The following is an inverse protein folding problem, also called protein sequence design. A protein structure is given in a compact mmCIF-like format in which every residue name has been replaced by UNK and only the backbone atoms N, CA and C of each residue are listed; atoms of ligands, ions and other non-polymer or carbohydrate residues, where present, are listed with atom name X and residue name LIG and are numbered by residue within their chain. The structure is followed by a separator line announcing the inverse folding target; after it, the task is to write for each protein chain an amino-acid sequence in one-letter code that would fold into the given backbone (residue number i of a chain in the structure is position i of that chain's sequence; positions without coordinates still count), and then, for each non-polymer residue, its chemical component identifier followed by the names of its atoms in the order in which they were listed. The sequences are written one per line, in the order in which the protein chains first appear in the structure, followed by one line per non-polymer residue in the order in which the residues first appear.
data_IF_844431418612
#
_entry.id   IF_844431418612
#
_cell.length_a   1.000
_cell.length_b   1.000
_cell.length_c   1.000
_cell.angle_alpha   90.00
_cell.angle_beta   90.00
_cell.angle_gamma   90.00
#
_symmetry.space_group_name_H-M   'P 1'
#
loop_
_entity.id
_entity.type
_entity.pdbx_description
1 polymer ?
#
# COMPACT_ATOMS: atom_id res chain seq x y z
N UNK A 1 -28.93 50.07 -19.82
CA UNK A 1 -27.90 49.50 -20.59
C UNK A 1 -26.27 49.99 -20.16
N UNK A 2 -26.27 51.31 -19.48
CA UNK A 2 -24.47 51.10 -19.58
C UNK A 2 -24.82 50.62 -17.44
N UNK A 3 -25.45 50.49 -17.45
CA UNK A 3 -25.36 50.08 -15.74
C UNK A 3 -25.20 48.26 -15.89
N UNK A 4 -25.78 47.91 -16.54
CA UNK A 4 -26.00 46.09 -16.44
C UNK A 4 -24.95 45.88 -17.76
N UNK A 5 -24.27 46.19 -18.18
CA UNK A 5 -22.66 46.78 -18.84
C UNK A 5 -21.49 46.45 -18.10
N UNK A 6 -21.68 47.27 -17.06
CA UNK A 6 -20.88 47.51 -16.03
C UNK A 6 -20.52 46.65 -14.96
N UNK A 7 -22.18 46.00 -14.82
CA UNK A 7 -21.92 44.89 -14.12
C UNK A 7 -21.45 43.51 -14.59
N UNK A 8 -21.95 43.08 -15.79
CA UNK A 8 -21.49 42.00 -15.91
C UNK A 8 -19.90 41.91 -16.73
N UNK A 9 -19.51 43.43 -16.75
CA UNK A 9 -17.97 43.07 -16.71
C UNK A 9 -17.14 43.22 -16.35
N UNK A 10 -17.96 43.53 -14.54
CA UNK A 10 -17.22 43.64 -13.26
C UNK A 10 -17.36 41.98 -12.64
N UNK A 11 -18.32 41.22 -12.88
CA UNK A 11 -18.41 40.16 -12.98
C UNK A 11 -17.32 39.20 -13.39
N UNK A 12 -17.53 38.99 -14.77
CA UNK A 12 -16.35 38.38 -15.89
C UNK A 12 -15.29 38.76 -15.18
N UNK A 13 -14.62 39.96 -14.76
CA UNK A 13 -13.36 40.48 -14.10
C UNK A 13 -13.03 39.41 -12.59
N UNK A 14 -13.96 39.29 -12.03
CA UNK A 14 -14.01 38.33 -10.77
C UNK A 14 -13.78 36.94 -11.37
N UNK A 15 -14.45 36.53 -12.14
CA UNK A 15 -14.32 35.19 -12.48
C UNK A 15 -12.88 34.81 -12.81
N UNK A 16 -12.23 35.94 -14.06
CA UNK A 16 -11.56 35.86 -14.51
C UNK A 16 -10.29 35.88 -13.79
N UNK A 17 -10.20 36.66 -12.52
CA UNK A 17 -9.40 36.53 -11.67
C UNK A 17 -9.00 35.16 -10.83
N UNK A 18 -10.65 34.35 -9.81
CA UNK A 18 -10.15 33.56 -9.53
C UNK A 18 -9.96 32.44 -10.12
N UNK A 19 -10.16 31.90 -11.68
CA UNK A 19 -9.41 31.00 -12.79
C UNK A 19 -7.54 30.78 -12.44
N UNK A 20 -7.02 32.21 -12.32
CA UNK A 20 -5.77 32.10 -12.54
C UNK A 20 -4.65 31.78 -10.88
N UNK A 21 -5.69 31.90 -10.07
CA UNK A 21 -5.25 31.23 -8.56
C UNK A 21 -4.93 30.06 -8.33
N UNK A 22 -6.10 29.40 -9.48
CA UNK A 22 -6.06 27.86 -8.73
C UNK A 22 -5.10 27.31 -9.60
N UNK A 23 -3.89 26.76 -8.99
CA UNK A 23 -2.76 25.60 -9.54
C UNK A 23 -3.68 24.33 -8.55
N UNK A 24 -3.89 23.84 -9.27
CA UNK A 24 -4.90 22.34 -9.07
C UNK A 24 -4.34 21.56 -8.05
N UNK A 25 -5.16 21.27 -7.26
CA UNK A 25 -4.80 21.04 -5.91
C UNK A 25 -4.69 19.29 -6.16
N UNK A 26 -4.12 18.32 -6.70
CA UNK A 26 -3.85 17.20 -6.91
C UNK A 26 -2.37 17.16 -5.81
N UNK A 27 -3.24 16.34 -4.71
CA UNK A 27 -1.63 16.52 -3.27
C UNK A 27 -0.56 15.97 -4.41
N UNK A 28 0.67 16.51 -4.11
CA UNK A 28 1.61 16.18 -5.13
C UNK A 28 2.39 14.84 -5.27
N UNK A 29 1.93 13.79 -3.69
CA UNK A 29 2.09 12.26 -4.01
C UNK A 29 1.31 11.98 -4.46
N UNK A 30 -0.14 12.18 -4.85
CA UNK A 30 -1.18 11.61 -5.78
C UNK A 30 -0.16 11.36 -7.11
N UNK A 31 0.24 12.92 -7.73
CA UNK A 31 1.06 12.52 -8.62
C UNK A 31 2.48 11.78 -8.85
N UNK A 32 2.78 11.60 -7.79
CA UNK A 32 4.20 10.95 -7.38
C UNK A 32 4.41 9.79 -7.67
N UNK A 33 3.06 8.91 -6.91
CA UNK A 33 2.78 8.00 -7.40
C UNK A 33 2.86 7.58 -9.21
N UNK A 34 2.14 7.99 -9.61
CA UNK A 34 1.61 7.89 -11.21
C UNK A 34 3.58 7.94 -11.51
N UNK A 35 3.95 9.27 -11.15
CA UNK A 35 5.30 8.77 -11.69
C UNK A 35 6.06 7.50 -10.79
N UNK A 36 6.12 7.22 -9.91
CA UNK A 36 6.74 6.04 -9.13
C UNK A 36 6.21 4.50 -9.69
N UNK A 37 4.98 4.80 -9.96
CA UNK A 37 4.40 3.32 -10.65
C UNK A 37 4.55 3.31 -11.98
N UNK A 38 4.82 4.27 -12.42
CA UNK A 38 5.44 4.46 -13.84
C UNK A 38 7.07 4.56 -13.79
N UNK A 39 7.83 4.40 -13.04
CA UNK A 39 9.09 4.68 -13.53
C UNK A 39 9.74 3.44 -12.64
N UNK A 40 8.77 2.63 -12.30
CA UNK A 40 9.58 1.19 -13.17
C UNK A 40 10.30 1.39 -14.43
N UNK A 41 11.02 2.29 -14.70
CA UNK A 41 11.73 2.23 -15.97
C UNK A 41 12.93 0.73 -15.45
N UNK A 42 12.26 -0.14 -16.41
CA UNK A 42 13.92 -0.71 -16.54
C UNK A 42 14.64 -0.90 -15.83
N UNK A 43 14.70 -1.74 -14.68
CA UNK A 43 15.21 -2.64 -14.61
C UNK A 43 14.88 -3.57 -15.79
N UNK A 44 15.85 -3.12 -16.94
CA UNK A 44 16.55 -3.87 -18.15
C UNK A 44 17.76 -4.73 -17.26
N UNK A 45 16.82 -5.99 -16.78
CA UNK A 45 17.82 -7.44 -16.77
C UNK A 45 17.87 -7.16 -18.11
N UNK A 46 18.89 -6.86 -18.61
CA UNK A 46 19.28 -6.88 -20.52
C UNK A 46 19.50 -8.42 -20.11
N UNK A 47 18.48 -8.79 -21.38
CA UNK A 47 18.66 -10.52 -21.38
C UNK A 47 19.53 -10.30 -22.53
N UNK A 48 20.84 -10.52 -22.27
CA UNK A 48 22.29 -11.04 -22.37
C UNK A 48 22.19 -12.60 -22.64
N UNK A 49 20.95 -12.81 -23.65
CA UNK A 49 21.15 -14.11 -24.03
C UNK A 49 22.28 -14.71 -23.97
N UNK A 50 23.44 -14.50 -23.90
CA UNK A 50 24.86 -14.85 -24.26
C UNK A 50 25.51 -14.74 -22.96
N UNK A 51 25.90 -15.74 -21.90
CA UNK A 51 26.24 -16.04 -20.67
C UNK A 51 27.99 -15.62 -21.36
N UNK A 52 28.29 -14.47 -21.24
CA UNK A 52 29.88 -14.34 -20.95
C UNK A 52 30.21 -14.75 -19.63
N UNK A 53 30.60 -15.66 -19.61
CA UNK A 53 31.35 -15.95 -18.09
C UNK A 53 32.77 -15.08 -17.92
N UNK A 54 32.23 -15.06 -15.96
CA UNK A 54 33.36 -14.02 -15.77
C UNK A 54 34.76 -14.09 -15.91
N UNK A 55 35.99 -12.92 -16.14
CA UNK A 55 36.89 -13.22 -16.72
C UNK A 55 37.95 -14.14 -16.95
N UNK A 56 38.17 -14.86 -15.76
CA UNK A 56 38.71 -16.10 -15.44
C UNK A 56 38.18 -16.80 -15.50
N UNK A 57 36.77 -17.41 -16.74
CA UNK A 57 36.36 -18.25 -17.06
C UNK A 57 36.13 -18.43 -18.08
N UNK A 58 36.20 -17.40 -19.47
CA UNK A 58 36.45 -17.62 -20.69
C UNK A 58 37.16 -18.29 -20.97
N UNK A 59 36.81 -19.08 -22.23
CA UNK A 59 38.07 -19.95 -23.04
C UNK A 59 38.47 -21.34 -21.93
N UNK A 60 37.75 -21.54 -21.10
CA UNK A 60 37.89 -22.68 -20.52
C UNK A 60 36.94 -23.56 -20.71
N UNK A 61 36.85 -24.51 -21.75
CA UNK A 61 35.87 -25.35 -22.46
C UNK A 61 35.04 -26.25 -21.17
N UNK A 62 33.77 -26.33 -21.30
CA UNK A 62 32.90 -26.71 -19.62
C UNK A 62 33.33 -27.95 -20.00
N UNK A 63 33.78 -28.28 -18.31
CA UNK A 63 34.33 -29.35 -17.73
C UNK A 63 34.32 -30.55 -18.43
N UNK A 64 35.00 -31.55 -18.74
CA UNK A 64 34.87 -33.15 -19.53
C UNK A 64 33.72 -33.42 -18.09
N UNK A 65 32.23 -33.51 -18.61
CA UNK A 65 31.22 -33.92 -17.47
C UNK A 65 30.22 -32.91 -17.37
N UNK A 66 30.04 -32.09 -17.60
CA UNK A 66 29.04 -30.72 -17.88
C UNK A 66 27.99 -31.13 -19.06
N UNK A 67 28.67 -31.52 -20.17
CA UNK A 67 27.91 -31.54 -21.63
C UNK A 67 26.86 -32.43 -21.40
N UNK A 68 26.81 -33.43 -20.62
CA UNK A 68 25.50 -34.28 -20.43
C UNK A 68 24.61 -34.41 -19.57
N UNK A 69 24.46 -33.08 -19.49
CA UNK A 69 23.01 -32.63 -18.79
C UNK A 69 21.48 -33.72 -19.03
N UNK A 70 21.80 -34.98 -19.18
CA UNK A 70 21.00 -35.50 -18.11
C UNK A 70 20.72 -35.40 -16.89
N UNK A 71 19.50 -35.35 -16.69
CA UNK A 71 19.38 -34.69 -14.48
C UNK A 71 19.65 -35.61 -13.95
N UNK A 72 20.88 -36.77 -14.43
CA UNK A 72 21.04 -37.81 -13.83
C UNK A 72 22.51 -37.65 -13.07
N UNK A 73 22.01 -37.59 -11.42
CA UNK A 73 22.81 -37.10 -10.56
C UNK A 73 24.37 -37.79 -10.51
N UNK A 74 25.54 -36.64 -9.67
CA UNK A 74 26.98 -37.98 -10.42
C UNK A 74 26.99 -38.75 -9.76
N UNK A 75 28.04 -39.54 -10.56
CA UNK A 75 28.25 -41.07 -10.61
C UNK A 75 28.71 -41.33 -8.85
N UNK A 76 27.67 -42.32 -7.84
CA UNK A 76 28.08 -41.98 -6.76
C UNK A 76 26.95 -41.31 -5.64
N UNK A 77 26.35 -40.49 -6.32
CA UNK A 77 25.30 -40.16 -5.67
C UNK A 77 23.35 -40.67 -5.69
N UNK A 78 23.83 -41.41 -7.05
CA UNK A 78 22.58 -42.19 -7.11
C UNK A 78 22.59 -43.62 -6.54
N UNK A 79 21.15 -43.51 -5.54
CA UNK A 79 21.09 -44.88 -4.38
C UNK A 79 21.70 -44.71 -3.30
N UNK A 80 21.82 -43.12 -2.58
CA UNK A 80 21.53 -43.43 -1.48
C UNK A 80 20.29 -42.89 -0.94
N UNK A 81 20.12 -43.25 0.09
CA UNK A 81 18.78 -42.35 0.84
C UNK A 81 18.87 -41.01 1.82
N UNK A 82 20.31 -40.83 1.72
CA UNK A 82 20.43 -39.60 2.24
C UNK A 82 21.98 -38.80 1.54
N UNK A 83 21.14 -37.99 1.16
CA UNK A 83 22.23 -37.20 0.45
C UNK A 83 22.87 -36.01 1.63
N UNK A 84 23.71 -35.53 1.77
CA UNK A 84 24.53 -34.35 2.88
C UNK A 84 23.63 -33.33 3.14
N UNK A 85 23.33 -33.12 4.05
CA UNK A 85 22.87 -31.46 4.31
C UNK A 85 22.87 -30.62 3.24
N UNK A 86 23.69 -29.99 3.14
CA UNK A 86 23.69 -29.11 2.33
C UNK A 86 23.83 -28.94 0.72
N UNK A 87 23.27 -30.73 0.47
CA UNK A 87 22.84 -30.83 -0.81
C UNK A 87 21.39 -31.25 -1.22
N UNK A 88 20.66 -32.04 0.11
CA UNK A 88 19.23 -31.70 0.45
C UNK A 88 18.71 -30.56 0.31
N UNK A 89 19.26 -29.88 1.27
CA UNK A 89 18.26 -28.38 0.99
C UNK A 89 18.48 -27.62 -0.68
N UNK A 90 19.39 -27.75 -1.24
CA UNK A 90 19.48 -27.74 -2.77
C UNK A 90 18.20 -28.20 -3.89
N UNK A 91 17.78 -29.58 -3.06
CA UNK A 91 17.40 -30.71 -4.31
C UNK A 91 15.94 -30.59 -3.84
N UNK A 92 15.35 -30.36 -2.56
CA UNK A 92 14.14 -30.24 -1.40
C UNK A 92 13.31 -29.19 -2.32
N UNK A 93 13.98 -28.44 -2.43
CA UNK A 93 13.45 -27.04 -3.36
C UNK A 93 12.87 -27.59 -4.94
N UNK A 94 14.03 -28.04 -5.60
CA UNK A 94 13.85 -28.77 -6.84
C UNK A 94 12.99 -30.02 -6.86
N UNK A 95 12.54 -30.71 -5.92
CA UNK A 95 12.04 -31.98 -5.87
C UNK A 95 10.24 -31.50 -5.77
N UNK A 96 10.08 -30.90 -4.49
CA UNK A 96 8.86 -30.04 -4.11
C UNK A 96 8.16 -29.50 -5.69
N UNK A 97 8.76 -29.06 -6.88
CA UNK A 97 8.36 -28.87 -7.90
C UNK A 97 7.92 -29.71 -8.96
N UNK A 98 8.37 -31.16 -9.00
CA UNK A 98 8.06 -31.95 -9.21
C UNK A 98 6.56 -32.56 -9.95
N UNK A 99 5.42 -32.35 -9.08
CA UNK A 99 4.66 -32.68 -9.41
C UNK A 99 2.99 -32.32 -8.91
N UNK A 100 3.86 -30.69 -8.76
CA UNK A 100 2.67 -29.73 -8.58
C UNK A 100 1.41 -29.35 -9.94
N UNK A 101 2.03 -29.56 -11.09
CA UNK A 101 1.52 -29.89 -12.35
C UNK A 101 1.57 -27.73 -12.87
N UNK A 102 1.40 -27.84 -14.50
CA UNK A 102 1.36 -26.54 -15.10
C UNK A 102 1.00 -25.34 -14.39
N UNK A 103 1.18 -24.48 -14.40
CA UNK A 103 0.29 -23.10 -12.99
C UNK A 103 -0.63 -22.89 -14.62
N UNK A 104 -1.51 -22.91 -14.09
CA UNK A 104 -3.19 -22.66 -14.56
C UNK A 104 -3.68 -21.38 -13.85
N UNK A 105 -4.20 -20.21 -14.35
CA UNK A 105 -5.04 -19.47 -13.87
C UNK A 105 -5.64 -19.60 -12.77
N UNK A 106 -5.44 -19.06 -11.67
CA UNK A 106 -6.76 -19.53 -10.42
C UNK A 106 -7.11 -17.85 -9.98
N UNK A 107 -6.39 -17.10 -9.83
CA UNK A 107 -6.82 -15.70 -9.08
C UNK A 107 -6.58 -14.62 -9.81
N UNK A 108 -7.19 -13.64 -9.78
CA UNK A 108 -7.24 -12.01 -10.26
C UNK A 108 -6.79 -11.25 -8.80
N UNK A 109 -6.01 -10.55 -8.43
CA UNK A 109 -5.98 -9.79 -7.25
C UNK A 109 -5.59 -8.26 -8.24
N UNK A 110 -6.47 -7.34 -7.60
CA UNK A 110 -6.49 -6.28 -7.94
C UNK A 110 -5.73 -4.82 -6.98
N UNK A 111 -4.97 -4.11 -7.83
CA UNK A 111 -3.98 -3.24 -7.24
C UNK A 111 -4.34 -2.12 -7.59
N UNK A 112 -4.61 -1.02 -6.48
CA UNK A 112 -5.65 0.19 -6.96
C UNK A 112 -5.83 0.77 -5.20
N UNK A 113 -6.54 2.27 -5.43
CA UNK A 113 -6.93 2.67 -4.10
C UNK A 113 -8.49 1.96 -3.79
N UNK A 114 -8.64 1.64 -2.67
CA UNK A 114 -9.93 0.84 -2.42
C UNK A 114 -11.18 2.06 -1.91
N UNK A 115 -10.25 3.34 -1.83
CA UNK A 115 -11.07 4.75 -1.18
C UNK A 115 -10.73 5.57 -2.33
N UNK A 116 -11.67 6.42 -2.60
CA UNK A 116 -11.41 8.03 -3.23
C UNK A 116 -11.67 9.33 -2.48
N UNK A 117 -11.34 10.44 -2.44
CA UNK A 117 -12.10 11.43 -2.21
C UNK A 117 -12.49 12.27 -3.37
N UNK A 118 -13.77 13.11 -3.48
CA UNK A 118 -14.60 13.33 -4.64
C UNK A 118 -13.83 15.08 -4.67
N UNK A 119 -13.53 15.43 -5.47
CA UNK A 119 -12.57 16.72 -5.40
C UNK A 119 -13.44 18.16 -4.98
N UNK A 120 -13.02 19.06 -4.77
CA UNK A 120 -14.24 20.59 -4.87
C UNK A 120 -14.79 21.04 -6.08
N UNK A 121 -13.50 21.14 -6.74
CA UNK A 121 -13.44 22.03 -7.95
C UNK A 121 -12.94 21.72 -8.76
N UNK A 122 -11.84 20.15 -9.09
CA UNK A 122 -10.70 19.94 -10.37
C UNK A 122 -11.26 18.40 -9.95
N UNK A 123 -10.36 17.58 -10.94
CA UNK A 123 -10.73 15.79 -11.30
C UNK A 123 -9.31 15.42 -10.55
N UNK A 124 -9.61 14.22 -10.08
CA UNK A 124 -8.82 13.21 -9.43
C UNK A 124 -8.59 11.84 -10.42
N UNK A 125 -7.23 11.64 -10.26
CA UNK A 125 -6.89 10.25 -11.28
C UNK A 125 -6.34 8.86 -10.65
N UNK A 126 -7.23 7.69 -10.52
CA UNK A 126 -6.53 6.68 -9.79
C UNK A 126 -6.60 5.65 -10.78
N UNK A 127 -5.48 5.03 -10.85
CA UNK A 127 -5.13 3.57 -12.01
C UNK A 127 -4.92 2.66 -10.78
N UNK A 128 -5.83 1.52 -11.55
CA UNK A 128 -5.89 0.31 -10.85
C UNK A 128 -5.27 -0.75 -11.73
N UNK A 129 -4.98 -1.79 -11.56
CA UNK A 129 -3.63 -2.77 -12.37
C UNK A 129 -4.55 -3.96 -11.73
N UNK A 130 -4.25 -5.06 -12.61
CA UNK A 130 -5.03 -6.84 -12.43
C UNK A 130 -3.33 -7.53 -12.49
N UNK A 131 -3.42 -8.33 -11.38
CA UNK A 131 -2.49 -9.52 -11.37
C UNK A 131 -3.04 -10.60 -11.05
N UNK A 132 -2.90 -11.31 -12.14
CA UNK A 132 -3.04 -12.71 -12.70
C UNK A 132 -2.01 -13.33 -11.71
N UNK A 133 -2.45 -14.60 -10.94
CA UNK A 133 -1.89 -15.19 -9.79
C UNK A 133 -2.32 -17.29 -10.75
N UNK A 134 -1.29 -17.95 -10.32
CA UNK A 134 -1.27 -19.07 -10.07
C UNK A 134 -2.24 -19.70 -9.39
N UNK A 135 -2.43 -21.45 -9.11
CA UNK A 135 -2.80 -21.28 -8.01
C UNK A 135 -1.75 -22.00 -7.26
N UNK A 136 -0.43 -21.54 -6.77
CA UNK A 136 0.58 -21.67 -5.69
C UNK A 136 0.35 -19.61 -5.60
N UNK A 137 0.11 -19.14 -5.95
CA UNK A 137 -0.22 -17.74 -5.12
C UNK A 137 0.65 -17.00 -6.43
N UNK A 138 1.77 -17.47 -7.13
CA UNK A 138 2.38 -16.56 -8.08
C UNK A 138 1.59 -15.94 -9.19
N UNK A 139 2.31 -14.58 -9.44
CA UNK A 139 1.90 -13.92 -10.22
C UNK A 139 2.22 -14.83 -11.85
N UNK A 140 1.53 -14.37 -12.86
CA UNK A 140 1.60 -14.77 -14.35
C UNK A 140 1.70 -13.71 -15.27
N UNK A 141 2.97 -13.22 -15.66
CA UNK A 141 3.37 -11.72 -15.69
C UNK A 141 2.67 -12.11 -17.39
N UNK A 142 2.94 -13.07 -18.19
CA UNK A 142 2.21 -13.36 -19.33
C UNK A 142 0.95 -13.66 -19.86
N UNK A 143 -0.36 -13.62 -18.78
CA UNK A 143 -1.54 -14.04 -18.27
C UNK A 143 -2.01 -12.16 -17.88
N UNK A 144 -3.39 -11.83 -18.65
CA UNK A 144 -3.96 -10.40 -18.76
C UNK A 144 -5.07 -10.79 -18.41
N UNK A 145 -6.20 -9.94 -17.63
CA UNK A 145 -6.91 -9.61 -17.07
C UNK A 145 -7.85 -8.38 -17.87
N UNK A 146 -8.76 -8.21 -18.22
CA UNK A 146 -9.81 -7.17 -18.81
C UNK A 146 -10.73 -6.02 -17.63
N UNK A 147 -10.17 -4.77 -17.18
CA UNK A 147 -10.60 -4.31 -15.92
C UNK A 147 -12.36 -3.85 -16.77
N UNK A 148 -13.26 -4.04 -15.82
CA UNK A 148 -14.21 -3.01 -15.85
C UNK A 148 -14.71 -2.18 -14.85
N UNK A 149 -15.67 -1.36 -14.88
CA UNK A 149 -16.47 -0.82 -13.85
C UNK A 149 -17.58 -1.42 -13.78
N UNK A 150 -17.75 -2.01 -12.65
CA UNK A 150 -19.69 -2.37 -12.88
C UNK A 150 -20.24 -1.21 -12.18
N UNK A 151 -21.83 -1.22 -12.79
CA UNK A 151 -22.84 -0.33 -12.55
C UNK A 151 -22.49 0.84 -13.13
N UNK A 152 -22.15 1.14 -14.70
CA UNK A 152 -21.97 2.17 -15.11
C UNK A 152 -22.60 3.24 -15.34
N UNK A 153 -24.18 2.98 -15.01
CA UNK A 153 -25.30 3.55 -15.93
C UNK A 153 -25.42 4.46 -14.55
N UNK A 154 -25.46 6.16 -14.97
CA UNK A 154 -26.13 7.26 -14.48
C UNK A 154 -24.92 7.72 -13.26
N UNK A 155 -23.98 7.17 -13.24
CA UNK A 155 -22.84 8.27 -12.01
C UNK A 155 -22.11 9.18 -12.78
N UNK A 156 -23.03 10.33 -12.30
CA UNK A 156 -22.45 11.95 -12.73
C UNK A 156 -20.96 11.90 -12.57
N UNK A 157 -19.79 12.54 -12.64
CA UNK A 157 -18.68 12.98 -12.79
C UNK A 157 -17.59 11.44 -12.25
N UNK A 158 -18.08 10.93 -12.92
CA UNK A 158 -17.28 8.95 -12.46
C UNK A 158 -16.77 8.85 -14.31
N UNK A 159 -15.86 8.93 -14.74
CA UNK A 159 -15.41 7.70 -16.21
C UNK A 159 -14.48 6.90 -15.28
N UNK A 160 -13.91 5.90 -16.02
CA UNK A 160 -13.52 4.22 -16.02
C UNK A 160 -12.72 4.12 -17.30
N UNK A 161 -11.65 4.33 -17.67
CA UNK A 161 -10.64 3.83 -19.09
C UNK A 161 -10.25 2.29 -18.79
N UNK A 162 -11.20 1.70 -19.32
CA UNK A 162 -10.78 -0.21 -19.11
C UNK A 162 -9.44 -0.48 -19.60
N UNK A 163 -9.02 0.24 -20.73
CA UNK A 163 -8.05 0.12 -21.53
C UNK A 163 -6.70 0.10 -20.96
N UNK A 164 -6.75 1.37 -19.81
CA UNK A 164 -5.74 2.04 -19.14
C UNK A 164 -5.57 1.66 -17.39
N UNK A 165 -6.82 1.37 -17.12
CA UNK A 165 -7.06 0.99 -15.96
C UNK A 165 -7.45 2.55 -15.10
N UNK A 166 -7.21 3.62 -15.57
CA UNK A 166 -7.68 4.66 -15.15
C UNK A 166 -9.45 5.24 -14.88
N UNK A 167 -9.44 5.15 -13.47
CA UNK A 167 -10.84 5.75 -12.98
C UNK A 167 -10.51 7.72 -12.64
N UNK A 168 -11.41 8.04 -13.50
CA UNK A 168 -12.00 9.99 -13.24
C UNK A 168 -12.81 9.85 -12.23
N UNK A 169 -12.53 10.84 -11.12
CA UNK A 169 -13.43 11.37 -10.44
C UNK A 169 -13.45 12.83 -10.83
N UNK A 170 -14.50 13.87 -10.58
CA UNK A 170 -14.65 15.25 -10.74
C UNK A 170 -15.81 15.61 -9.46
N UNK A 171 -15.64 16.82 -9.14
CA UNK A 171 -16.45 17.27 -8.59
C UNK A 171 -18.26 17.04 -8.20
N UNK A 172 -18.55 16.79 -9.68
CA UNK A 172 -20.60 16.09 -9.66
C UNK A 172 -20.27 14.79 -8.95
N UNK A 173 -19.39 13.84 -8.85
CA UNK A 173 -19.46 12.44 -8.04
C UNK A 173 -20.40 13.10 -7.00
N UNK A 174 -20.92 11.54 -6.63
CA UNK A 174 -21.55 11.49 -4.97
C UNK A 174 -21.42 10.51 -4.32
N UNK A 175 -20.87 10.76 -3.03
CA UNK A 175 -20.12 9.68 -1.92
C UNK A 175 -20.85 8.62 -1.96
N UNK A 176 -20.16 7.14 -2.03
CA UNK A 176 -20.96 6.22 -2.38
C UNK A 176 -19.70 5.13 -2.53
N UNK A 177 -20.48 3.97 -3.28
CA UNK A 177 -19.36 2.44 -3.60
C UNK A 177 -19.35 2.63 -4.93
N UNK A 178 -18.56 2.41 -5.33
CA UNK A 178 -18.16 1.51 -7.45
C UNK A 178 -17.22 0.26 -6.84
N UNK A 179 -17.90 -0.65 -8.21
CA UNK A 179 -16.77 -2.29 -7.75
C UNK A 179 -16.54 -2.01 -9.14
N UNK A 180 -14.92 -1.97 -9.02
CA UNK A 180 -13.86 -1.94 -10.05
C UNK A 180 -13.49 -4.31 -9.82
N UNK A 181 -14.27 -4.05 -11.61
CA UNK A 181 -14.19 -5.88 -11.72
C UNK A 181 -12.96 -6.48 -12.66
N UNK A 182 -11.94 -7.41 -12.02
CA UNK A 182 -11.20 -7.76 -13.69
C UNK A 182 -11.73 -9.22 -13.94
N UNK A 183 -11.55 -9.58 -15.04
CA UNK A 183 -11.51 -10.75 -15.57
C UNK A 183 -10.32 -11.25 -16.05
N UNK A 184 -10.43 -12.76 -16.58
CA UNK A 184 -9.43 -13.61 -16.69
C UNK A 184 -9.46 -13.27 -18.48
N UNK A 185 -8.45 -13.40 -19.99
CA UNK A 185 -8.61 -13.11 -20.54
C UNK A 185 -8.33 -14.61 -21.04
N UNK A 186 -8.17 -15.59 -20.58
CA UNK A 186 -7.97 -16.93 -20.75
C UNK A 186 -8.60 -17.93 -20.26
N UNK A 187 -9.48 -17.55 -19.07
CA UNK A 187 -10.16 -17.92 -18.20
C UNK A 187 -11.30 -17.40 -17.72
N UNK A 188 -12.25 -17.19 -18.05
CA UNK A 188 -13.24 -16.43 -17.56
C UNK A 188 -14.11 -16.49 -16.43
N UNK A 189 -13.99 -17.78 -16.37
CA UNK A 189 -14.61 -18.04 -15.03
C UNK A 189 -13.55 -17.32 -13.71
N UNK A 190 -12.47 -17.47 -13.70
CA UNK A 190 -11.94 -16.39 -13.08
C UNK A 190 -11.61 -15.18 -12.71
N UNK A 191 -11.97 -14.15 -11.70
CA UNK A 191 -12.32 -13.11 -11.33
C UNK A 191 -11.72 -12.20 -10.52
N UNK A 192 -11.69 -11.26 -10.08
CA UNK A 192 -11.12 -10.68 -8.81
C UNK A 192 -11.81 -9.36 -8.91
N UNK A 193 -12.56 -8.58 -7.43
CA UNK A 193 -12.91 -6.93 -7.83
C UNK A 193 -12.50 -6.42 -6.20
N UNK A 194 -12.79 -5.15 -6.49
CA UNK A 194 -12.51 -4.54 -5.35
C UNK A 194 -13.65 -3.23 -5.26
N UNK A 195 -14.27 -2.88 -3.94
CA UNK A 195 -15.34 -2.04 -4.08
C UNK A 195 -14.11 -0.88 -3.23
N UNK A 196 -14.46 -0.10 -4.09
CA UNK A 196 -14.11 1.79 -3.98
C UNK A 196 -15.43 2.56 -3.31
N UNK A 197 -14.70 3.08 -2.29
CA UNK A 197 -15.73 4.14 -1.44
C UNK A 197 -15.17 5.58 -1.08
N UNK A 198 -16.55 5.96 -2.28
CA UNK A 198 -16.38 7.21 -3.16
C UNK A 198 -16.95 8.58 -1.74
N UNK A 199 -16.08 9.36 -1.20
CA UNK A 199 -16.43 10.15 0.33
C UNK A 199 -16.09 11.94 -0.73
N UNK A 200 -17.12 12.40 -0.10
CA UNK A 200 -16.60 13.80 -0.24
C UNK A 200 -16.24 14.55 1.40
N UNK A 201 -15.07 14.85 0.95
CA UNK A 201 -14.41 15.26 2.11
C UNK A 201 -13.43 16.58 1.68
N UNK A 202 -13.02 17.85 3.28
CA UNK A 202 -12.53 18.69 2.76
C UNK A 202 -10.88 18.17 3.35
N UNK A 203 -10.05 18.44 2.33
CA UNK A 203 -8.39 18.24 3.14
C UNK A 203 -8.09 19.94 3.53
N UNK A 204 -7.48 19.53 4.39
CA UNK A 204 -6.58 20.52 5.33
C UNK A 204 -5.50 20.65 5.22
N UNK A 205 -4.58 21.55 5.16
CA UNK A 205 -2.71 21.47 5.39
C UNK A 205 -3.00 21.77 6.90
N UNK A 206 -1.68 21.66 7.88
CA UNK A 206 -1.85 21.27 8.99
C UNK A 206 -0.44 21.45 9.23
N UNK A 207 0.32 22.71 10.11
CA UNK A 207 1.13 23.14 10.10
C UNK A 207 2.13 22.61 11.43
N UNK A 208 1.28 22.62 12.27
CA UNK A 208 2.14 22.42 14.04
C UNK A 208 0.71 21.01 14.47
N UNK A 209 0.30 20.81 15.62
CA UNK A 209 -0.35 20.27 16.16
C UNK A 209 -1.31 20.52 16.51
N UNK A 210 -1.62 21.74 17.11
CA UNK A 210 -2.87 22.07 17.49
C UNK A 210 -3.84 21.93 15.98
N UNK A 211 -3.64 22.15 14.78
CA UNK A 211 -4.19 21.95 13.51
C UNK A 211 -4.46 20.84 13.14
N UNK A 212 -3.29 19.65 13.68
CA UNK A 212 -3.51 18.39 13.16
C UNK A 212 -4.28 17.82 14.26
N UNK A 213 -4.72 18.46 15.52
CA UNK A 213 -5.66 17.61 16.47
C UNK A 213 -7.00 18.23 15.89
N UNK A 214 -7.25 19.35 15.46
CA UNK A 214 -8.39 20.25 15.48
C UNK A 214 -9.08 19.30 13.93
N UNK A 215 -7.79 19.11 13.08
CA UNK A 215 -8.51 18.41 11.56
C UNK A 215 -8.91 17.02 12.20
N UNK A 216 -7.94 16.16 12.80
CA UNK A 216 -8.63 14.59 13.14
C UNK A 216 -10.17 14.74 13.98
N UNK A 217 -10.25 15.89 14.52
CA UNK A 217 -11.89 15.68 15.14
C UNK A 217 -12.96 16.41 14.01
N UNK A 218 -12.46 17.54 13.01
CA UNK A 218 -13.55 17.57 12.17
C UNK A 218 -14.16 16.78 11.18
N UNK A 219 -15.24 16.22 11.39
CA UNK A 219 -15.59 15.35 10.84
C UNK A 219 -15.82 15.69 9.34
N UNK A 220 -15.84 17.05 8.28
CA UNK A 220 -15.59 17.56 7.20
C UNK A 220 -14.74 17.08 6.60
N UNK A 221 -13.59 16.60 7.42
CA UNK A 221 -12.51 16.82 7.03
C UNK A 221 -11.77 15.63 6.52
N UNK A 222 -11.26 14.87 5.56
CA UNK A 222 -10.85 13.57 5.02
C UNK A 222 -9.88 13.22 5.18
N UNK A 223 -9.02 14.36 4.40
CA UNK A 223 -7.42 14.57 4.32
C UNK A 223 -6.70 15.73 4.81
N UNK A 224 -5.83 14.81 5.71
CA UNK A 224 -5.00 15.79 6.37
C UNK A 224 -3.70 15.65 5.62
N UNK A 225 -3.04 17.10 5.31
CA UNK A 225 -1.73 16.90 4.77
C UNK A 225 -0.96 18.08 5.65
N UNK A 226 0.14 17.29 5.90
CA UNK A 226 1.54 17.62 6.56
C UNK A 226 1.97 19.10 6.10
N UNK A 227 2.21 20.10 6.35
CA UNK A 227 2.91 21.14 5.60
C UNK A 227 4.51 21.80 6.49
N UNK A 228 4.77 20.87 7.65
CA UNK A 228 5.44 20.78 8.39
C UNK A 228 5.99 19.69 9.45
N UNK A 229 7.16 19.37 10.26
CA UNK A 229 7.42 18.71 11.23
C UNK A 229 6.70 19.01 12.13
N UNK A 230 6.56 18.14 12.64
CA UNK A 230 4.82 18.12 14.14
C UNK A 230 5.46 17.43 15.41
N UNK A 231 5.79 18.13 16.78
CA UNK A 231 5.81 17.29 17.69
C UNK A 231 4.08 17.82 18.28
N UNK A 232 3.99 16.66 18.89
CA UNK A 232 2.31 15.22 19.57
C UNK A 232 3.08 15.05 21.21
N UNK A 233 2.02 16.03 21.95
CA UNK A 233 2.04 15.68 23.23
C UNK A 233 1.11 14.77 23.85
N UNK A 234 0.44 14.57 22.60
CA UNK A 234 -0.66 13.46 22.73
C UNK A 234 -1.09 12.55 21.58
N UNK A 235 -1.78 11.34 22.31
CA UNK A 235 -2.08 10.36 20.95
C UNK A 235 -2.95 11.06 19.93
N UNK A 236 -2.06 10.71 18.68
CA UNK A 236 -3.39 10.95 17.48
C UNK A 236 -4.70 9.70 17.73
N UNK A 237 -5.68 10.31 17.94
CA UNK A 237 -7.01 9.04 17.77
C UNK A 237 -7.95 8.96 16.69
N UNK A 238 -8.03 8.49 15.93
CA UNK A 238 -8.24 8.07 14.70
C UNK A 238 -9.43 6.86 15.03
N UNK A 239 -10.83 7.98 14.96
CA UNK A 239 -12.19 6.85 14.56
C UNK A 239 -13.33 6.71 14.09
N UNK A 240 -12.67 7.36 12.87
CA UNK A 240 -13.11 7.92 11.65
C UNK A 240 -12.49 7.59 10.29
N UNK A 241 -12.48 7.46 8.84
CA UNK A 241 -11.67 7.63 8.06
C UNK A 241 -11.29 8.71 8.02
N UNK A 242 -9.45 8.66 7.55
CA UNK A 242 -8.66 9.47 7.21
C UNK A 242 -7.80 9.24 6.55
N UNK A 243 -7.14 10.33 5.90
CA UNK A 243 -5.65 10.18 5.31
C UNK A 243 -4.95 11.15 5.84
N UNK A 244 -3.45 10.69 6.21
CA UNK A 244 -2.40 11.73 6.47
C UNK A 244 -1.75 11.58 5.43
N UNK A 245 -0.99 12.49 4.96
CA UNK A 245 -0.09 12.58 3.91
C UNK A 245 0.65 13.19 4.27
N UNK A 246 2.21 12.61 4.11
CA UNK A 246 2.94 13.61 4.63
C UNK A 246 4.40 13.57 3.28
N UNK A 247 3.92 13.93 2.34
CA UNK A 247 4.98 14.20 0.85
C UNK A 247 4.87 15.36 -0.22
N UNK A 248 4.61 16.59 0.83
CA UNK A 248 4.22 17.85 -0.59
C UNK A 248 5.76 18.00 -0.88
N UNK A 249 5.83 18.66 -2.56
CA UNK A 249 7.25 18.96 -2.72
C UNK A 249 8.28 18.50 -2.43
N UNK A 250 8.47 16.87 -2.28
CA UNK A 250 9.34 16.27 -2.62
C UNK A 250 10.24 16.44 -0.91
N UNK A 251 9.24 16.93 0.26
CA UNK A 251 9.25 16.46 1.66
C UNK A 251 8.82 15.54 2.11
N UNK A 252 9.84 15.07 2.63
CA UNK A 252 8.94 13.97 4.16
C UNK A 252 8.51 14.67 5.24
N UNK A 253 7.34 14.76 5.72
CA UNK A 253 7.26 15.37 7.13
C UNK A 253 7.41 14.33 7.84
N UNK A 254 7.88 14.69 9.57
CA UNK A 254 7.64 14.20 10.55
C UNK A 254 6.73 14.26 11.83
N UNK A 255 6.23 13.15 12.31
CA UNK A 255 5.62 13.51 13.72
C UNK A 255 6.67 12.78 14.59
N UNK A 256 6.28 13.92 15.50
CA UNK A 256 7.65 13.41 16.55
C UNK A 256 7.01 13.34 18.15
N UNK A 257 7.03 12.38 19.27
CA UNK A 257 6.44 12.29 20.21
C UNK A 257 7.12 12.96 20.98
N UNK A 258 6.65 14.04 21.86
CA UNK A 258 7.54 14.93 22.90
C UNK A 258 8.38 13.68 23.61
N UNK A 259 8.91 14.55 24.87
CA UNK A 259 9.80 13.90 25.65
C UNK A 259 9.38 13.41 26.61
N UNK A 260 7.73 13.56 27.13
CA UNK A 260 6.83 13.40 28.02
C UNK A 260 5.86 12.45 27.75
N UNK A 261 6.37 12.27 26.12
CA UNK A 261 4.61 11.80 25.63
C UNK A 261 4.10 10.49 26.33
N UNK A 262 3.11 9.86 26.84
CA UNK A 262 3.21 8.55 27.34
C UNK A 262 1.85 7.97 26.55
N UNK A 263 2.46 6.48 26.36
CA UNK A 263 1.31 5.73 24.92
C UNK A 263 1.83 5.19 24.08
N UNK A 264 0.90 5.19 22.92
CA UNK A 264 1.16 5.07 21.49
C UNK A 264 0.63 6.29 20.63
N UNK A 265 1.69 6.79 19.99
CA UNK A 265 1.82 7.67 19.32
C UNK A 265 0.07 7.90 18.02
N UNK A 266 -0.07 6.71 17.43
CA UNK A 266 -1.33 6.73 16.96
C UNK A 266 -2.02 5.54 16.74
N UNK A 267 -3.36 6.01 17.46
CA UNK A 267 -4.34 5.33 17.91
C UNK A 267 -5.89 5.01 17.30
N UNK A 268 -5.74 3.83 15.90
CA UNK A 268 -6.68 3.92 15.43
C UNK A 268 -7.92 2.70 15.96
N UNK A 269 -9.03 3.47 16.09
CA UNK A 269 -10.25 3.06 17.01
C UNK A 269 -11.02 1.94 16.32
N UNK A 270 -11.83 0.80 16.78
CA UNK A 270 -13.07 -0.02 16.16
C UNK A 270 -13.94 0.26 14.82
N UNK A 271 -13.67 1.69 14.76
CA UNK A 271 -14.66 1.93 13.22
C UNK A 271 -13.77 2.73 12.61
N UNK A 272 -12.02 3.19 12.53
CA UNK A 272 -11.06 3.80 12.26
C UNK A 272 -10.79 3.54 11.04
N UNK A 273 -10.46 3.95 10.13
CA UNK A 273 -9.84 3.72 8.90
C UNK A 273 -8.98 4.83 8.65
N UNK A 274 -7.69 4.54 8.89
CA UNK A 274 -6.49 4.99 8.73
C UNK A 274 -5.55 4.66 7.77
N UNK A 275 -5.36 6.18 6.88
CA UNK A 275 -4.40 5.66 5.60
C UNK A 275 -3.27 6.74 5.79
N UNK A 276 -1.87 6.09 5.69
CA UNK A 276 -0.94 6.85 5.91
C UNK A 276 -0.08 7.03 4.89
N UNK A 277 0.40 8.14 3.97
CA UNK A 277 1.36 8.04 2.80
C UNK A 277 2.62 9.00 3.09
N UNK A 278 3.42 8.72 3.17
CA UNK A 278 4.63 8.91 3.08
C UNK A 278 5.08 10.07 3.98
N UNK A 279 4.51 9.51 5.42
CA UNK A 279 4.49 10.46 6.70
C UNK A 279 5.79 9.44 7.45
N UNK A 280 6.53 10.47 8.23
CA UNK A 280 7.98 9.46 9.20
C UNK A 280 7.15 9.87 10.54
N UNK A 281 7.24 8.87 11.71
CA UNK A 281 6.78 8.98 12.49
C UNK A 281 8.74 8.26 13.66
N UNK A 282 8.48 9.60 14.78
CA UNK A 282 9.70 9.23 15.69
C UNK A 282 8.90 9.37 16.88
N UNK A 283 9.49 8.15 17.52
CA UNK A 283 8.56 7.97 18.95
C UNK A 283 9.92 8.66 19.77
N UNK A 284 11.16 8.97 19.78
CA UNK A 284 11.84 9.73 20.35
C UNK A 284 12.46 8.95 21.98
N UNK A 285 12.51 7.87 21.50
CA UNK A 285 12.43 6.29 22.55
C UNK A 285 13.40 6.42 23.56
N UNK A 286 14.98 7.18 22.88
CA UNK A 286 15.46 7.15 24.26
C UNK A 286 15.80 8.29 24.89
N UNK A 287 14.69 9.47 24.90
CA UNK A 287 14.14 10.64 25.67
C UNK A 287 13.15 9.52 26.39
N UNK A 288 12.22 8.95 25.40
CA UNK A 288 11.14 8.40 26.64
C UNK A 288 10.56 7.13 26.64
N UNK A 289 11.03 7.17 27.93
CA UNK A 289 10.22 6.18 28.71
C UNK A 289 9.41 5.28 29.27
N UNK A 290 8.07 6.49 28.55
CA UNK A 290 7.22 5.90 28.97
C UNK A 290 5.62 5.62 27.43
N UNK A 291 6.49 6.02 26.51
CA UNK A 291 5.91 5.42 24.96
C UNK A 291 6.16 4.29 25.41
N UNK A 292 4.68 3.55 25.00
CA UNK A 292 4.16 2.14 24.21
C UNK A 292 4.60 2.01 22.92
N UNK A 293 4.64 2.38 21.34
CA UNK A 293 4.88 2.35 20.47
C UNK A 293 4.30 3.02 19.78
N UNK A 294 4.44 3.23 18.11
CA UNK A 294 3.74 4.28 17.11
C UNK A 294 2.56 3.96 16.83
N UNK A 295 2.01 2.77 16.09
CA UNK A 295 0.25 2.95 15.67
C UNK A 295 0.00 1.70 16.12
N UNK A 296 -0.90 1.75 16.97
CA UNK A 296 -2.11 0.89 17.94
C UNK A 296 -3.28 0.61 17.04
N UNK A 297 -3.92 -0.08 16.26
CA UNK A 297 -5.09 -0.57 15.72
C UNK A 297 -5.66 -1.53 16.52
N UNK A 298 -6.79 -0.93 16.80
CA UNK A 298 -8.19 -2.02 17.64
C UNK A 298 -8.63 -2.86 16.28
N UNK A 299 -9.35 -3.80 17.15
CA UNK A 299 -10.30 -4.51 16.95
C UNK A 299 -11.63 -3.85 16.13
N UNK A 300 -11.49 -4.36 14.43
CA UNK A 300 -12.29 -3.58 13.04
C UNK A 300 -12.14 -2.69 13.01
N UNK A 301 -10.79 -1.73 13.68
CA UNK A 301 -9.93 -0.58 12.54
C UNK A 301 -9.50 -1.17 11.23
N UNK A 302 -9.05 -0.05 10.68
CA UNK A 302 -8.67 -0.58 9.51
C UNK A 302 -7.69 0.31 8.83
N UNK A 303 -5.92 0.03 8.71
CA UNK A 303 -4.69 0.62 8.47
C UNK A 303 -4.20 0.47 7.10
N UNK A 304 -3.58 1.32 6.29
CA UNK A 304 -3.01 0.98 5.23
C UNK A 304 -1.90 2.16 5.07
N UNK A 305 -0.33 1.95 4.89
CA UNK A 305 0.47 2.79 5.33
C UNK A 305 1.12 2.64 3.81
N UNK A 306 1.28 3.45 3.07
CA UNK A 306 2.75 3.27 2.14
C UNK A 306 3.45 4.48 2.30
N UNK A 307 5.03 3.93 2.25
CA UNK A 307 6.08 4.69 1.70
C UNK A 307 6.65 5.65 3.22
N UNK A 308 5.62 5.09 4.39
CA UNK A 308 6.13 5.92 5.83
C UNK A 308 7.20 5.30 6.29
N UNK A 309 7.91 5.84 7.61
CA UNK A 309 8.92 5.37 7.99
C UNK A 309 8.21 5.71 9.81
N UNK A 310 9.46 4.80 10.00
CA UNK A 310 8.99 4.72 12.19
C UNK A 310 10.41 4.76 12.24
N UNK A 311 10.83 5.57 13.70
CA UNK A 311 11.66 5.15 14.14
C UNK A 311 11.96 5.68 15.52
N UNK A 312 12.77 5.27 16.43
CA UNK A 312 12.95 5.38 18.00
C UNK A 312 11.73 4.89 18.82
N UNK A 313 11.36 3.64 18.61
CA UNK A 313 10.37 3.35 19.39
C UNK A 313 10.24 2.19 20.06
N UNK A 314 9.85 1.77 21.21
CA UNK A 314 9.96 0.38 21.73
C UNK A 314 9.53 -0.53 20.66
N UNK A 315 8.07 -0.32 19.71
CA UNK A 315 7.21 -0.79 19.24
C UNK A 315 6.86 -0.01 17.98
N UNK A 316 6.99 -0.83 16.66
CA UNK A 316 6.44 -0.02 15.62
C UNK A 316 5.05 -0.21 15.44
N UNK A 317 4.72 -1.17 15.66
CA UNK A 317 3.10 -1.65 15.52
C UNK A 317 2.59 -2.62 16.66
N UNK A 318 1.64 -1.86 16.94
CA UNK A 318 0.21 -2.65 18.09
C UNK A 318 -0.52 -3.06 17.12
N UNK A 319 -0.74 -4.46 17.20
CA UNK A 319 -2.41 -4.98 16.55
C UNK A 319 -2.92 -5.99 17.30
N UNK A 320 -4.52 -5.05 17.81
CA UNK A 320 -5.22 -6.23 18.34
C UNK A 320 -5.59 -7.71 17.47
N UNK A 321 -5.77 -8.53 18.43
CA UNK A 321 -6.19 -9.94 17.98
C UNK A 321 -7.15 -10.66 19.33
N UNK A 322 -8.01 -11.19 18.40
CA UNK A 322 -8.72 -11.82 19.76
C UNK A 322 -8.21 -13.11 20.36
N UNK A 323 -8.15 -13.09 21.47
CA UNK A 323 -7.62 -14.33 22.51
C UNK A 323 -8.14 -15.34 21.64
N UNK A 324 -7.11 -16.20 20.76
CA UNK A 324 -7.88 -17.78 20.44
C UNK A 324 -7.47 -18.39 22.05
N UNK A 325 -8.64 -19.29 21.83
CA UNK A 325 -8.33 -20.47 22.52
C UNK A 325 -6.84 -21.04 22.21
N UNK A 326 -6.03 -21.53 22.79
CA UNK A 326 -4.52 -22.09 22.60
C UNK A 326 -4.07 -22.96 21.76
N UNK A 327 -5.65 -23.91 20.98
CA UNK A 327 -5.36 -24.87 19.98
C UNK A 327 -5.75 -24.55 18.69
N UNK A 328 -5.55 -23.50 17.92
CA UNK A 328 -5.93 -23.24 16.43
C UNK A 328 -4.87 -22.53 15.57
N UNK A 329 -4.83 -22.80 14.56
CA UNK A 329 -3.79 -22.24 13.36
C UNK A 329 -3.32 -20.91 13.51
N UNK A 330 -2.48 -20.39 14.34
CA UNK A 330 -1.91 -18.64 14.53
C UNK A 330 -1.19 -18.49 13.31
N UNK A 331 -0.11 -19.13 12.94
CA UNK A 331 0.76 -18.96 11.55
C UNK A 331 -0.04 -18.24 10.26
N UNK A 332 -1.37 -18.45 10.01
CA UNK A 332 -2.19 -18.65 9.06
C UNK A 332 -2.48 -17.07 8.96
N UNK A 333 -3.40 -16.39 10.28
CA UNK A 333 -3.62 -15.23 10.30
C UNK A 333 -2.61 -14.51 10.38
N UNK A 334 -1.64 -14.85 11.48
CA UNK A 334 -0.39 -13.81 11.25
C UNK A 334 0.14 -13.18 9.40
N UNK A 335 -0.05 -14.66 8.58
CA UNK A 335 0.68 -14.06 7.57
C UNK A 335 -0.49 -13.24 6.51
N UNK A 336 -1.75 -13.65 6.92
CA UNK A 336 -2.80 -12.74 6.05
C UNK A 336 -2.78 -11.98 6.65
N UNK A 337 -2.75 -11.05 7.78
CA UNK A 337 -2.60 -10.09 8.02
C UNK A 337 -1.52 -9.03 7.29
N UNK A 338 0.32 -9.61 7.41
CA UNK A 338 1.02 -8.89 7.18
C UNK A 338 0.94 -8.77 5.62
N UNK A 339 0.12 -9.70 5.00
CA UNK A 339 0.11 -9.62 3.45
C UNK A 339 -0.85 -8.73 2.80
N UNK A 340 -1.71 -8.14 3.94
CA UNK A 340 -2.84 -7.46 3.12
C UNK A 340 -2.49 -5.73 3.95
N UNK A 341 -1.21 -5.79 4.55
CA UNK A 341 -1.11 -4.28 4.96
C UNK A 341 0.55 -4.49 4.60
N UNK A 342 0.30 -3.66 3.46
CA UNK A 342 1.80 -3.49 2.88
C UNK A 342 2.49 -2.18 2.78
N UNK A 343 3.78 -2.88 4.34
CA UNK A 343 4.69 -1.86 4.51
C UNK A 343 5.81 -1.92 3.74
N UNK A 344 6.26 -1.53 2.98
CA UNK A 344 7.86 -1.31 2.79
C UNK A 344 8.72 -1.20 3.84
N UNK A 345 9.69 -1.79 3.92
CA UNK A 345 10.31 -1.45 5.09
C UNK A 345 10.70 -1.35 6.80
N UNK A 346 9.48 -2.10 6.82
CA UNK A 346 9.38 -2.91 9.14
C UNK A 346 10.66 -3.37 9.13
N UNK A 347 11.66 -2.17 9.76
CA UNK A 347 12.50 -2.95 10.71
C UNK A 347 12.33 -2.98 12.07
N UNK A 348 10.89 -3.13 12.39
CA UNK A 348 10.61 -2.76 13.63
C UNK A 348 9.48 -3.73 13.89
N UNK A 349 9.62 -4.23 15.23
CA UNK A 349 8.82 -5.18 16.30
C UNK A 349 7.49 -4.82 15.70
N UNK A 350 6.07 -5.83 15.20
CA UNK A 350 4.94 -5.75 15.30
C UNK A 350 5.11 -6.79 16.31
N UNK A 351 3.62 -6.22 17.72
CA UNK A 351 3.32 -6.89 18.46
C UNK A 351 1.67 -7.24 18.38
N UNK A 352 1.22 -8.30 18.98
CA UNK A 352 0.24 -8.74 19.01
C UNK A 352 -0.87 -8.04 20.51
N UNK A 353 -2.18 -7.77 20.83
CA UNK A 353 -2.45 -7.35 21.48
C UNK A 353 -3.85 -7.87 22.08
N UNK A 354 -4.55 -8.03 23.56
CA UNK A 354 -5.61 -8.67 23.90
C UNK A 354 -6.22 -7.66 24.04
N UNK A 355 -7.63 -7.14 24.36
CA UNK A 355 -8.91 -6.57 25.12
C UNK A 355 -8.43 -5.81 26.59
N UNK A 356 -7.85 -6.75 27.08
CA UNK A 356 -7.25 -5.98 28.21
C UNK A 356 -5.32 -5.31 28.03
N UNK A 357 -5.13 -4.87 26.81
CA UNK A 357 -4.25 -4.67 26.40
C UNK A 357 -2.50 -4.96 26.57
N UNK A 358 -2.92 -6.55 26.74
CA UNK A 358 -1.71 -7.36 27.48
C UNK A 358 -1.21 -7.71 26.24
N UNK A 359 -0.12 -7.64 26.05
CA UNK A 359 1.39 -8.22 24.75
C UNK A 359 0.90 -9.42 24.92
N UNK A 360 0.36 -10.34 23.69
CA UNK A 360 -0.15 -11.56 23.93
C UNK A 360 1.04 -12.33 23.59
N UNK A 361 1.99 -11.75 22.28
CA UNK A 361 3.29 -12.68 22.04
C UNK A 361 4.45 -11.32 21.76
N UNK A 362 5.59 -11.22 22.64
CA UNK A 362 6.70 -10.57 21.74
C UNK A 362 7.00 -11.41 20.94
N UNK A 363 7.01 -11.24 19.64
CA UNK A 363 8.08 -11.77 18.50
C UNK A 363 9.32 -12.31 19.56
N UNK A 364 10.30 -13.68 19.46
CA UNK A 364 11.47 -13.72 20.19
C UNK A 364 12.28 -13.18 18.92
N UNK A 365 13.57 -12.40 19.73
CA UNK A 365 15.03 -11.99 18.54
C UNK A 365 15.00 -12.46 17.67
#
# INVERSE_FOLDING_TARGET
MKRTLLLALTLMLIFALVATSAQAFTPPGLLKQMERNNSNEELSVGRSSDGELPPGLRGKGTPPGLEKKGLTLPPGLDGRDNLPPGIMMRFIDALNYRDLGDPEVYSIHLTGYDYLFIPEDDEVEATYKAVVKDQYGKAMPDERATLEMINRDDIDGISFDEESGVLTLTSEAESGEIEIKAVSDTDDSVSGSMIVELTKAQAKFVYDSEELMDALEDQGIGIVILRNDIGIEEPLIINRHVIIEGGYEDSQFEITADEDFEGWMVVVKENGRLRLYDVSFDGQSEENDDLEGIVKIEKGADLRALGNKLANAPVGFGVWMEAYDEDEEYEEDELNYLEQNEFEDIDQKVVFYDESGEILYPTED
#
